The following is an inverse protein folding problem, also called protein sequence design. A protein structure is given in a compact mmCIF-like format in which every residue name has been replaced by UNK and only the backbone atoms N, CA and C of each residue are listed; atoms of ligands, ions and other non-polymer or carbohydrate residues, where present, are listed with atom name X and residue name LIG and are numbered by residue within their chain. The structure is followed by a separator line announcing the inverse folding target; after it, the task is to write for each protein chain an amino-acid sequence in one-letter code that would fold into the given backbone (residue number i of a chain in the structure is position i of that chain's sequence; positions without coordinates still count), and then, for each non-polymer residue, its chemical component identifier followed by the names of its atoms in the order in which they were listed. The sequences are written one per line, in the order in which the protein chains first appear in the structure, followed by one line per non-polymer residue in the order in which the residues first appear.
data_IF_585526023068
#
_entry.id   IF_585526023068
#
_cell.length_a   1.000
_cell.length_b   1.000
_cell.length_c   1.000
_cell.angle_alpha   90.00
_cell.angle_beta   90.00
_cell.angle_gamma   90.00
#
_symmetry.space_group_name_H-M   'P 1'
#
loop_
_entity.id
_entity.type
_entity.pdbx_description
1 polymer ?
#
# COMPACT_ATOMS: atom_id res chain seq x y z
N UNK A 1 14.70 1.05 19.28
CA UNK A 1 14.11 2.08 19.66
C UNK A 1 12.53 1.06 19.31
N UNK A 2 11.73 1.05 20.38
CA UNK A 2 10.02 0.67 19.91
C UNK A 2 9.40 1.33 19.05
N UNK A 3 8.59 0.94 18.09
CA UNK A 3 7.76 1.81 17.19
C UNK A 3 7.13 3.30 18.15
N UNK A 4 6.58 2.92 18.81
CA UNK A 4 6.26 3.99 19.72
C UNK A 4 7.25 5.18 20.35
N UNK A 5 8.09 4.82 20.47
CA UNK A 5 9.28 5.94 20.52
C UNK A 5 9.54 6.81 19.25
N UNK A 6 9.47 5.78 18.15
CA UNK A 6 10.37 6.49 17.11
C UNK A 6 8.75 7.77 16.74
N UNK A 7 7.42 6.94 16.26
CA UNK A 7 6.32 7.94 16.30
C UNK A 7 6.22 9.18 17.29
N UNK A 8 6.43 9.01 18.71
CA UNK A 8 6.77 9.85 19.86
C UNK A 8 7.40 10.88 19.37
N UNK A 9 8.45 10.93 18.85
CA UNK A 9 9.67 11.40 18.64
C UNK A 9 9.25 12.43 17.45
N UNK A 10 8.54 12.29 16.80
CA UNK A 10 8.10 13.10 15.65
C UNK A 10 6.70 13.47 15.30
N UNK A 11 6.21 13.40 17.12
CA UNK A 11 4.55 13.49 17.55
C UNK A 11 3.72 13.69 16.86
N UNK A 12 3.93 11.80 16.32
CA UNK A 12 2.87 10.85 15.95
C UNK A 12 2.20 10.04 16.63
N UNK A 13 1.21 9.65 16.50
CA UNK A 13 0.62 8.49 17.19
C UNK A 13 -0.08 7.28 16.28
N UNK A 14 0.07 5.71 16.36
CA UNK A 14 -0.14 4.91 16.03
C UNK A 14 -1.60 5.08 15.98
N UNK A 15 -2.60 4.48 14.97
CA UNK A 15 -3.80 4.40 14.80
C UNK A 15 -3.98 2.82 14.33
N UNK A 16 -4.75 2.27 14.88
CA UNK A 16 -4.92 0.82 14.23
C UNK A 16 -5.82 0.30 13.42
N UNK A 17 -5.45 -0.03 12.48
CA UNK A 17 -5.99 -0.59 11.48
C UNK A 17 -6.67 -2.00 11.55
N UNK A 18 -7.72 -2.47 11.12
CA UNK A 18 -7.84 -3.90 10.73
C UNK A 18 -6.97 -4.78 10.32
N UNK A 19 -6.83 -5.98 11.29
CA UNK A 19 -5.33 -6.96 10.32
C UNK A 19 -6.37 -7.60 9.25
N UNK A 20 -6.58 -7.18 8.23
CA UNK A 20 -6.91 -8.05 7.15
C UNK A 20 -6.23 -7.75 5.83
N UNK A 21 -6.74 -8.64 4.72
CA UNK A 21 -5.83 -8.10 3.60
C UNK A 21 -6.00 -6.76 2.30
N UNK A 22 -6.77 -6.03 3.49
CA UNK A 22 -7.14 -4.62 2.93
C UNK A 22 -6.40 -3.64 4.01
N UNK A 23 -5.73 -4.12 4.91
CA UNK A 23 -4.54 -3.30 5.64
C UNK A 23 -4.13 -2.11 5.24
N UNK A 24 -3.15 -2.13 4.19
CA UNK A 24 -2.33 -1.62 3.34
C UNK A 24 -3.08 -0.53 2.79
N UNK A 25 -4.16 -0.81 2.20
CA UNK A 25 -4.94 0.29 1.60
C UNK A 25 -6.14 1.08 2.17
N UNK A 26 -6.63 0.50 3.48
CA UNK A 26 -7.33 1.06 4.76
C UNK A 26 -6.12 2.25 5.24
N UNK A 27 -4.87 2.22 5.56
CA UNK A 27 -3.89 2.36 6.44
C UNK A 27 -3.98 4.07 5.21
N UNK A 28 -3.77 3.71 4.11
CA UNK A 28 -3.21 4.94 2.98
C UNK A 28 -4.99 5.71 3.00
N UNK A 29 -5.81 5.14 2.95
CA UNK A 29 -7.40 6.12 2.45
C UNK A 29 -7.31 6.82 4.06
N UNK A 30 -6.87 6.05 5.36
CA UNK A 30 -7.01 6.51 6.20
C UNK A 30 -6.40 8.16 6.89
N UNK A 31 -5.49 8.21 5.63
CA UNK A 31 -4.62 8.85 6.14
C UNK A 31 -4.55 10.16 5.03
N UNK A 32 -4.56 9.42 4.08
CA UNK A 32 -4.15 10.38 2.97
C UNK A 32 -5.52 10.69 1.28
N UNK A 33 -6.39 10.02 1.56
CA UNK A 33 -7.72 10.23 0.55
C UNK A 33 -9.20 10.17 1.44
N UNK A 34 -10.36 10.82 0.80
CA UNK A 34 -11.54 10.69 1.14
C UNK A 34 -12.38 9.37 0.01
N UNK A 35 -11.27 8.38 -0.80
CA UNK A 35 -11.37 7.54 -1.21
C UNK A 35 -11.98 6.43 -0.21
N UNK A 36 -12.93 5.36 -1.24
CA UNK A 36 -12.60 4.40 0.01
C UNK A 36 -11.52 3.14 -0.75
N UNK A 37 -11.46 2.19 0.58
CA UNK A 37 -10.18 0.87 -0.76
C UNK A 37 -10.45 0.18 -1.62
N UNK A 38 -11.97 0.16 -1.75
CA UNK A 38 -12.11 -0.68 -3.74
C UNK A 38 -11.69 0.69 -4.65
N UNK A 39 -12.18 1.92 -4.31
CA UNK A 39 -11.90 2.87 -5.37
C UNK A 39 -10.31 3.11 -5.55
N UNK A 40 -9.83 2.79 -4.37
CA UNK A 40 -8.26 3.14 -4.55
C UNK A 40 -7.78 2.00 -5.23
N UNK A 41 -8.08 0.43 -5.23
CA UNK A 41 -8.37 -0.55 -5.72
C UNK A 41 -8.21 -0.04 -7.27
N UNK A 42 -9.28 -0.04 -7.59
CA UNK A 42 -9.29 0.29 -8.79
C UNK A 42 -8.69 1.12 -9.69
N UNK A 43 -8.57 2.56 -8.96
CA UNK A 43 -7.31 3.56 -9.14
C UNK A 43 -5.79 3.21 -9.53
N UNK A 44 -5.72 1.46 -8.72
CA UNK A 44 -4.59 1.13 -8.90
C UNK A 44 -4.43 0.33 -9.31
N UNK A 45 -5.17 -0.76 -10.18
CA UNK A 45 -5.44 -1.35 -11.11
C UNK A 45 -5.55 -0.65 -12.37
N UNK A 46 -6.26 0.25 -12.74
CA UNK A 46 -6.19 1.17 -14.25
C UNK A 46 -4.69 1.60 -14.33
N UNK A 47 -4.03 2.38 -12.99
CA UNK A 47 -2.89 3.07 -13.51
C UNK A 47 -1.77 1.86 -13.79
N UNK A 48 -1.96 0.95 -13.38
CA UNK A 48 -1.09 -0.80 -13.43
C UNK A 48 -0.98 -1.17 -15.23
N UNK A 49 -2.58 -1.12 -15.70
CA UNK A 49 -2.93 -1.57 -16.79
C UNK A 49 -2.39 -0.37 -18.31
N UNK A 50 -2.85 1.38 -17.95
CA UNK A 50 -1.84 2.17 -18.59
C UNK A 50 -0.42 2.30 -18.52
N UNK A 51 -0.01 2.02 -17.28
CA UNK A 51 1.79 1.59 -17.10
C UNK A 51 2.25 0.45 -17.22
N UNK A 52 1.54 -0.58 -17.90
CA UNK A 52 2.18 -2.33 -18.06
C UNK A 52 3.49 -2.08 -18.46
N UNK A 53 3.86 -1.79 -19.16
CA UNK A 53 5.55 -1.89 -19.31
C UNK A 53 6.78 -1.78 -17.97
N UNK A 54 5.73 -0.75 -17.80
CA UNK A 54 7.10 -0.39 -16.03
C UNK A 54 7.19 -1.63 -15.08
N UNK A 55 5.69 -2.48 -15.13
CA UNK A 55 5.84 -3.21 -14.11
C UNK A 55 5.69 -4.52 -14.25
N UNK A 56 5.21 -4.68 -16.03
CA UNK A 56 4.87 -6.20 -15.81
C UNK A 56 6.05 -6.79 -15.98
N UNK A 57 7.80 -6.84 -15.89
CA UNK A 57 8.59 -7.08 -15.39
C UNK A 57 8.44 -7.78 -14.09
N UNK A 58 8.02 -7.13 -13.00
CA UNK A 58 8.09 -7.41 -11.40
C UNK A 58 6.54 -8.27 -11.26
N UNK A 59 6.02 -8.60 -12.08
CA UNK A 59 4.98 -9.27 -11.83
C UNK A 59 4.66 -11.42 -12.41
N UNK A 60 4.97 -12.13 -11.78
CA UNK A 60 5.18 -13.19 -11.91
C UNK A 60 3.90 -14.07 -12.46
N UNK A 61 2.62 -13.50 -12.36
CA UNK A 61 1.37 -14.30 -12.75
C UNK A 61 1.16 -13.05 -14.07
N UNK A 62 0.19 -13.34 -14.75
CA UNK A 62 -0.43 -13.04 -15.93
C UNK A 62 -1.07 -11.75 -15.19
N UNK A 63 -0.62 -10.86 -16.08
CA UNK A 63 -0.90 -9.16 -15.88
C UNK A 63 -1.91 -8.59 -15.78
N UNK A 64 -2.90 -9.14 -17.00
CA UNK A 64 -4.63 -8.99 -16.87
C UNK A 64 -5.55 -9.37 -15.28
N UNK A 65 -4.52 -10.72 -15.50
CA UNK A 65 -5.30 -11.31 -14.14
C UNK A 65 -4.86 -10.63 -12.56
N UNK A 66 -3.61 -10.11 -12.85
CA UNK A 66 -3.36 -9.69 -11.41
C UNK A 66 -4.11 -8.07 -11.34
N UNK A 67 -4.21 -7.39 -12.20
CA UNK A 67 -5.07 -6.57 -12.21
C UNK A 67 -6.16 -6.49 -11.77
N UNK A 68 -7.10 -7.56 -12.19
CA UNK A 68 -8.49 -8.18 -11.97
C UNK A 68 -8.75 -8.58 -10.36
N UNK A 69 -7.63 -9.38 -10.21
CA UNK A 69 -7.92 -9.53 -8.60
C UNK A 69 -7.57 -8.48 -7.81
N UNK A 70 -6.68 -7.39 -8.01
CA UNK A 70 -6.05 -6.21 -7.24
C UNK A 70 -7.68 -5.38 -7.11
N UNK A 71 -8.54 -5.26 -8.08
CA UNK A 71 -9.61 -4.34 -8.05
C UNK A 71 -10.78 -5.03 -7.41
N UNK A 72 -10.67 -6.63 -7.56
CA UNK A 72 -11.83 -6.92 -6.95
C UNK A 72 -11.80 -7.87 -5.80
N UNK A 73 -10.84 -8.33 -5.00
CA UNK A 73 -10.43 -9.27 -4.06
C UNK A 73 -9.50 -9.01 -3.00
N UNK A 74 -9.71 -9.47 -1.84
CA UNK A 74 -9.01 -8.73 -0.94
C UNK A 74 -7.89 -9.41 -1.03
N UNK A 75 -7.35 -8.96 -1.56
CA UNK A 75 -5.61 -9.59 -1.66
C UNK A 75 -4.52 -8.41 -1.19
N UNK A 76 -3.39 -8.91 -0.30
CA UNK A 76 -2.27 -8.33 0.02
C UNK A 76 -1.43 -7.38 -0.75
N UNK A 77 -1.47 -5.77 -0.54
CA UNK A 77 -1.32 -5.18 -1.70
C UNK A 77 0.62 -5.81 -1.07
N UNK A 78 1.63 -4.93 -1.91
CA UNK A 78 2.78 -5.07 -1.84
C UNK A 78 3.71 -3.74 -2.36
N UNK A 79 4.74 -3.63 -2.41
CA UNK A 79 5.73 -2.57 -2.99
C UNK A 79 5.17 -1.68 -4.39
N UNK A 80 4.46 -3.01 -5.48
CA UNK A 80 4.15 -1.93 -6.29
C UNK A 80 3.08 -1.13 -6.34
N UNK A 81 1.82 -1.32 -5.35
CA UNK A 81 0.69 -0.36 -4.81
C UNK A 81 1.23 0.30 -4.43
N UNK A 82 2.13 0.40 -3.15
CA UNK A 82 2.75 1.65 -2.46
C UNK A 82 2.97 2.54 -3.54
N UNK A 83 4.21 2.03 -4.31
CA UNK A 83 4.77 2.90 -5.65
C UNK A 83 3.52 3.93 -6.04
N UNK A 84 2.62 2.79 -7.06
CA UNK A 84 1.51 3.55 -7.80
C UNK A 84 0.20 4.56 -6.55
N UNK A 85 0.30 4.24 -5.27
CA UNK A 85 -0.53 5.11 -4.35
C UNK A 85 0.70 6.44 -4.83
N UNK A 86 1.16 6.32 -4.20
CA UNK A 86 2.00 7.53 -3.75
C UNK A 86 2.06 8.63 -5.05
N UNK A 87 2.35 7.90 -6.51
CA UNK A 87 1.78 8.31 -7.67
C UNK A 87 0.24 9.21 -7.72
N UNK A 88 -0.60 7.77 -7.60
CA UNK A 88 -1.98 8.53 -8.07
C UNK A 88 -2.64 9.51 -6.81
N UNK A 89 -1.87 9.60 -5.90
CA UNK A 89 -2.27 10.31 -4.63
C UNK A 89 -1.47 11.21 -4.71
N UNK A 90 -0.34 11.71 -5.46
CA UNK A 90 0.72 12.82 -5.18
C UNK A 90 1.37 12.84 -4.19
N UNK A 91 1.46 12.14 -3.50
CA UNK A 91 2.43 12.16 -1.91
C UNK A 91 3.09 11.09 -1.54
N UNK A 92 4.11 11.24 -0.94
CA UNK A 92 5.16 10.72 -0.12
C UNK A 92 4.95 9.87 0.53
N UNK A 93 4.87 8.23 0.46
CA UNK A 93 4.39 7.19 1.68
C UNK A 93 5.71 6.75 2.47
N UNK A 94 5.80 7.29 3.22
CA UNK A 94 6.44 6.53 4.53
C UNK A 94 6.74 5.41 5.25
N UNK A 95 7.17 4.72 5.54
CA UNK A 95 6.99 3.45 5.87
C UNK A 95 7.88 3.68 7.40
N UNK A 96 7.43 2.97 8.23
CA UNK A 96 8.14 3.02 9.47
C UNK A 96 8.16 1.72 10.19
N UNK A 97 9.27 1.03 10.42
CA UNK A 97 8.95 -0.10 10.70
C UNK A 97 9.52 0.11 12.14
N UNK A 98 8.96 -1.03 13.17
CA UNK A 98 9.89 -1.48 14.63
C UNK A 98 11.34 -1.90 13.69
N UNK A 99 12.40 -1.85 14.74
CA UNK A 99 13.50 -2.76 14.42
C UNK A 99 13.24 -4.01 15.32
N UNK A 100 12.87 -5.14 14.26
CA UNK A 100 12.94 -6.47 15.03
C UNK A 100 14.31 -7.13 15.41
N UNK A 101 14.93 -6.83 17.10
CA UNK A 101 16.02 -6.96 17.72
C UNK A 101 15.31 -8.96 17.33
N UNK A 102 16.44 -9.38 16.67
CA UNK A 102 17.47 -10.28 16.39
C UNK A 102 18.26 -10.17 15.27
N UNK A 103 19.45 -10.20 15.48
CA UNK A 103 20.78 -10.67 14.80
C UNK A 103 20.84 -12.21 13.83
N UNK A 104 20.93 -12.61 13.15
CA UNK A 104 20.92 -13.80 12.51
C UNK A 104 22.58 -14.45 12.51
#
# INVERSE_FOLDING_TARGET
SSINEQLLQRGLELQSIVSDGNCLFASIVDQASDLNVRQLRELIAEYLRKHRSDYEPFIDTDYEAYCEKLAKENVWGGQIELQVCAKILQRSIEIIQGTGGEPI
#
